data_IF_133044239167
#
_entry.id   IF_133044239167
#
_cell.length_a   1.000
_cell.length_b   1.000
_cell.length_c   1.000
_cell.angle_alpha   90.00
_cell.angle_beta   90.00
_cell.angle_gamma   90.00
#
_symmetry.space_group_name_H-M   'P 1'
#
loop_
_entity.id
_entity.type
_entity.pdbx_description
1 polymer ?
#
# COMPACT_ATOMS: atom_id res chain seq x y z
N UNK A 1 18.57 4.23 18.37
CA UNK A 1 17.10 4.50 17.71
C UNK A 1 16.30 3.05 17.14
N UNK A 2 14.47 3.35 17.87
CA UNK A 2 14.04 1.99 17.95
C UNK A 2 14.02 1.11 17.00
N UNK A 3 14.38 1.80 15.61
CA UNK A 3 14.29 1.11 14.43
C UNK A 3 15.19 0.98 13.48
N UNK A 4 16.14 1.25 13.96
CA UNK A 4 18.34 1.48 13.52
C UNK A 4 18.28 -0.43 13.16
N UNK A 5 18.58 -0.88 12.29
CA UNK A 5 19.32 -1.79 11.42
C UNK A 5 18.34 -2.60 11.37
N UNK A 6 17.07 -2.52 11.82
CA UNK A 6 15.90 -3.79 11.50
C UNK A 6 15.43 -3.60 10.59
N UNK A 7 14.35 -4.84 9.74
CA UNK A 7 13.69 -4.77 9.07
C UNK A 7 12.74 -4.73 9.66
N UNK A 8 12.03 -3.50 8.51
CA UNK A 8 10.43 -2.99 8.94
C UNK A 8 9.89 -3.55 8.22
N UNK A 9 8.07 -3.52 9.02
CA UNK A 9 7.08 -3.87 8.55
C UNK A 9 6.05 -2.73 8.77
N UNK A 10 5.77 -1.81 7.34
CA UNK A 10 4.58 -0.85 7.61
C UNK A 10 3.15 -1.14 7.26
N UNK A 11 2.68 -1.62 8.12
CA UNK A 11 0.80 -1.55 7.30
C UNK A 11 0.31 -0.38 7.60
N UNK A 12 -0.64 0.00 6.07
CA UNK A 12 -1.59 1.03 5.67
C UNK A 12 -2.68 0.51 4.92
N UNK A 13 -4.11 1.26 5.92
CA UNK A 13 -5.26 1.07 5.03
C UNK A 13 -5.11 0.63 3.58
N UNK A 14 -4.66 1.63 2.66
CA UNK A 14 -4.79 1.88 1.63
C UNK A 14 -3.71 2.53 0.70
N UNK A 15 -3.04 2.41 -0.67
CA UNK A 15 -2.79 3.29 -1.49
C UNK A 15 -3.17 3.90 -2.53
N UNK A 16 -3.43 5.02 -2.76
CA UNK A 16 -4.26 6.30 -3.55
C UNK A 16 -3.47 6.28 -4.73
N UNK A 17 -2.57 7.50 -4.26
CA UNK A 17 -1.89 8.16 -5.04
C UNK A 17 -0.40 7.74 -5.00
N UNK A 18 0.34 7.01 -3.75
CA UNK A 18 1.12 6.83 -3.22
C UNK A 18 2.52 7.68 -2.59
N UNK A 19 2.00 9.27 -3.01
CA UNK A 19 3.02 10.44 -2.01
C UNK A 19 2.94 10.42 -0.69
N UNK A 20 2.07 9.95 -0.36
CA UNK A 20 2.39 9.98 1.26
C UNK A 20 3.12 8.68 1.69
N UNK A 21 2.66 7.57 1.24
CA UNK A 21 3.57 6.03 1.25
C UNK A 21 4.88 6.52 0.84
N UNK A 22 5.41 7.08 -0.04
CA UNK A 22 7.00 7.80 -0.20
C UNK A 22 7.44 8.44 1.04
N UNK A 23 6.73 9.35 1.52
CA UNK A 23 7.11 9.82 2.49
C UNK A 23 7.57 9.39 3.90
N UNK A 24 6.56 8.62 4.39
CA UNK A 24 6.75 7.38 5.08
C UNK A 24 7.81 7.08 5.17
N UNK A 25 8.18 6.19 4.19
CA UNK A 25 9.08 5.31 3.67
C UNK A 25 10.23 6.01 4.10
N UNK A 26 10.79 7.00 3.32
CA UNK A 26 11.80 7.87 3.90
C UNK A 26 12.17 8.14 5.04
N UNK A 27 10.88 8.55 5.98
CA UNK A 27 11.10 8.57 7.55
C UNK A 27 11.50 7.49 7.96
N UNK A 28 10.97 6.48 7.59
CA UNK A 28 11.49 5.05 8.28
C UNK A 28 12.78 4.58 8.33
N UNK A 29 13.50 4.88 6.60
CA UNK A 29 14.86 4.70 6.29
C UNK A 29 15.90 5.65 7.00
N UNK A 30 15.29 7.04 6.86
CA UNK A 30 15.93 8.23 7.57
C UNK A 30 16.36 7.73 8.99
N UNK A 31 15.39 7.08 9.79
CA UNK A 31 15.69 6.58 11.32
C UNK A 31 16.50 5.25 11.51
N UNK A 32 17.12 5.04 9.98
CA UNK A 32 17.52 3.99 9.97
C UNK A 32 17.36 2.46 9.95
N UNK A 33 16.25 2.09 8.94
CA UNK A 33 16.12 0.71 8.97
C UNK A 33 16.71 0.19 7.79
N UNK A 34 16.89 -0.84 7.69
CA UNK A 34 17.74 -1.96 6.85
C UNK A 34 16.50 -2.14 5.99
N UNK A 35 15.92 -2.75 6.16
CA UNK A 35 14.41 -3.14 4.86
C UNK A 35 13.20 -2.56 5.70
N UNK A 36 12.50 -2.02 4.61
CA UNK A 36 11.23 -1.18 4.49
C UNK A 36 10.38 -2.30 3.34
N UNK A 37 9.14 -3.03 4.39
CA UNK A 37 8.21 -3.82 3.51
C UNK A 37 7.05 -3.28 3.82
N UNK A 38 6.61 -2.89 2.79
CA UNK A 38 4.70 -2.51 2.99
C UNK A 38 4.10 -3.75 2.82
N UNK A 39 2.86 -3.09 3.93
CA UNK A 39 1.68 -3.95 3.63
C UNK A 39 0.31 -3.28 3.67
N UNK A 40 -0.62 -3.58 3.13
CA UNK A 40 -1.92 -2.65 2.56
C UNK A 40 -2.83 -3.44 3.15
N UNK A 41 -3.86 -3.04 3.47
CA UNK A 41 -4.99 -3.81 4.58
C UNK A 41 -5.70 -3.83 3.69
N UNK A 42 -6.05 -3.21 2.41
CA UNK A 42 -6.63 -3.24 1.16
C UNK A 42 -6.75 -3.62 0.20
N UNK A 43 -7.23 -4.34 -0.92
CA UNK A 43 -6.87 -4.52 -2.08
C UNK A 43 -6.41 -3.31 -3.33
N UNK A 44 -5.79 -3.79 -3.95
CA UNK A 44 -5.31 -2.25 -4.94
C UNK A 44 -6.48 -1.54 -5.83
N UNK A 45 -6.34 -0.72 -5.70
CA UNK A 45 -7.63 0.42 -5.92
C UNK A 45 -7.56 1.02 -7.01
N UNK A 46 -7.90 0.30 -8.30
CA UNK A 46 -7.67 0.56 -9.50
C UNK A 46 -8.47 1.33 -10.06
N UNK A 47 -9.72 1.91 -9.56
CA UNK A 47 -10.89 2.08 -10.38
C UNK A 47 -11.63 3.39 -8.76
N UNK A 48 -12.05 4.67 -10.00
CA UNK A 48 -12.65 5.35 -9.04
C UNK A 48 -13.95 5.14 -8.58
N UNK A 49 -14.55 5.42 -7.15
CA UNK A 49 -16.02 5.22 -6.78
C UNK A 49 -17.24 6.07 -7.50
N UNK A 50 -18.14 5.36 -8.01
CA UNK A 50 -18.93 5.97 -8.29
C UNK A 50 -20.18 6.39 -7.80
N UNK A 51 -20.38 5.40 -6.12
CA UNK A 51 -21.04 5.16 -5.70
C UNK A 51 -21.32 6.32 -3.90
N UNK A 52 -20.37 7.49 -3.92
CA UNK A 52 -20.57 7.78 -3.00
C UNK A 52 -19.06 7.89 -1.69
N UNK A 53 -18.22 7.49 -2.53
CA UNK A 53 -17.30 7.54 -1.64
C UNK A 53 -16.11 8.64 -2.74
N UNK A 54 -15.58 10.01 -1.82
CA UNK A 54 -14.78 10.79 -2.86
C UNK A 54 -13.30 9.83 -3.26
N UNK A 55 -12.75 9.79 -4.56
CA UNK A 55 -11.86 8.78 -5.07
C UNK A 55 -11.34 10.04 -6.28
N UNK A 56 -9.87 10.34 -6.16
CA UNK A 56 -9.90 10.89 -7.50
C UNK A 56 -10.28 9.94 -8.64
N UNK A 57 -9.71 10.63 -9.96
CA UNK A 57 -9.92 9.85 -11.21
C UNK A 57 -8.53 9.16 -11.53
N UNK A 58 -9.48 8.05 -12.52
CA UNK A 58 -8.47 6.63 -12.37
C UNK A 58 -7.27 6.94 -12.88
N UNK A 59 -6.75 7.93 -13.45
CA UNK A 59 -5.65 8.20 -14.16
C UNK A 59 -4.98 8.68 -12.87
N UNK A 60 -5.27 9.10 -11.95
CA UNK A 60 -4.26 9.16 -10.70
C UNK A 60 -4.23 8.39 -9.68
N UNK A 61 -4.95 7.02 -9.86
CA UNK A 61 -4.85 6.05 -9.14
C UNK A 61 -3.38 5.26 -9.54
N UNK A 62 -2.68 4.86 -8.08
CA UNK A 62 -1.24 4.36 -8.75
C UNK A 62 -1.09 2.86 -9.68
N UNK A 63 -2.31 2.02 -8.43
CA UNK A 63 -3.16 0.68 -9.32
C UNK A 63 -3.65 0.64 -10.40
N UNK A 64 -3.63 1.75 -11.17
CA UNK A 64 -4.64 1.51 -12.34
C UNK A 64 -3.92 2.06 -13.20
N UNK A 65 -2.38 1.88 -13.25
CA UNK A 65 -1.62 2.29 -14.10
C UNK A 65 -0.06 1.56 -13.89
N UNK A 66 0.67 1.04 -12.33
CA UNK A 66 1.55 0.73 -12.41
C UNK A 66 0.97 -0.99 -11.63
N UNK A 67 1.64 -2.04 -12.20
CA UNK A 67 1.98 -3.29 -11.43
C UNK A 67 2.48 -3.22 -9.51
N UNK A 68 2.15 -4.32 -9.13
CA UNK A 68 2.66 -4.29 -7.98
C UNK A 68 4.53 -3.57 -7.59
N UNK A 69 4.66 -4.31 -8.36
CA UNK A 69 6.45 -4.27 -8.61
C UNK A 69 6.72 -2.76 -9.09
N UNK A 70 6.26 -2.34 -9.93
CA UNK A 70 6.31 -1.04 -10.28
C UNK A 70 5.72 0.03 -9.15
N UNK A 71 4.64 -0.45 -8.44
CA UNK A 71 4.36 0.51 -7.41
C UNK A 71 5.27 0.51 -6.13
N UNK A 72 5.84 -1.15 -5.97
CA UNK A 72 6.89 -0.88 -4.99
C UNK A 72 7.98 -0.40 -5.41
N UNK A 73 8.75 0.37 -6.40
CA UNK A 73 9.88 0.67 -6.77
C UNK A 73 9.56 2.50 -6.72
N UNK A 74 8.42 2.86 -6.65
CA UNK A 74 7.89 4.13 -7.30
C UNK A 74 7.66 4.67 -5.66
N UNK A 75 7.36 3.88 -4.50
CA UNK A 75 7.20 4.03 -3.35
C UNK A 75 8.41 3.79 -2.59
N UNK A 76 9.35 2.60 -3.15
CA UNK A 76 10.32 2.67 -2.25
C UNK A 76 10.59 1.86 -1.42
N UNK A 77 10.18 0.99 -1.67
CA UNK A 77 10.27 -0.28 -0.70
C UNK A 77 10.88 -1.48 -0.80
N UNK A 78 11.11 -2.51 -0.07
CA UNK A 78 11.79 -3.91 -0.30
C UNK A 78 10.67 -4.58 -0.78
N UNK A 79 9.52 -4.70 -0.10
CA UNK A 79 8.44 -5.44 -0.91
C UNK A 79 7.25 -4.41 -0.66
N UNK A 80 6.41 -4.65 -1.49
CA UNK A 80 4.95 -4.35 -1.55
C UNK A 80 4.18 -5.71 -1.12
N UNK A 81 2.97 -5.48 -0.43
CA UNK A 81 1.86 -6.74 -0.41
C UNK A 81 0.49 -5.89 0.02
N UNK A 82 -0.60 -6.43 -1.21
CA UNK A 82 -1.79 -6.06 -0.87
C UNK A 82 -2.64 -7.00 -0.17
N UNK A 83 -3.73 -6.91 0.70
CA UNK A 83 -5.01 -7.54 0.85
C UNK A 83 -5.49 -8.02 -0.51
N UNK A 84 -5.72 -9.76 -0.79
CA UNK A 84 -6.19 -10.21 -1.71
C UNK A 84 -7.60 -9.91 -1.93
N UNK A 85 -8.59 -9.99 -2.59
CA UNK A 85 -10.01 -9.93 -2.75
C UNK A 85 -10.78 -10.82 -1.51
N UNK A 86 -10.22 -12.26 -2.38
CA UNK A 86 -10.83 -12.87 -1.30
C UNK A 86 -10.40 -13.09 0.25
N UNK A 87 -9.28 -12.00 0.80
CA UNK A 87 -9.13 -12.22 1.76
C UNK A 87 -10.04 -11.32 2.35
N UNK A 88 -9.88 -9.76 2.10
CA UNK A 88 -10.72 -9.10 2.17
C UNK A 88 -12.09 -9.63 2.80
N UNK A 89 -12.94 -10.40 1.71
CA UNK A 89 -13.98 -11.20 2.06
C UNK A 89 -14.43 -11.89 3.19
N UNK A 90 -12.90 -12.49 3.54
CA UNK A 90 -13.08 -13.52 4.43
C UNK A 90 -12.92 -12.88 5.97
N UNK A 91 -12.35 -11.75 5.89
CA UNK A 91 -11.83 -10.45 7.47
C UNK A 91 -13.38 -10.69 7.44
N UNK A 92 -14.31 -9.76 6.66
CA UNK A 92 -15.32 -9.64 6.80
C UNK A 92 -16.74 -10.18 7.04
N UNK A 93 -17.04 -11.95 7.19
CA UNK A 93 -17.78 -12.86 7.32
C UNK A 93 -18.08 -13.02 6.12
N UNK A 94 -17.34 -13.03 5.05
CA UNK A 94 -18.24 -13.58 3.65
C UNK A 94 -16.76 -14.74 3.18
N UNK A 95 -17.15 -15.44 3.84
CA UNK A 95 -15.30 -17.00 3.22
C UNK A 95 -15.75 -17.36 1.94
N UNK A 96 -17.27 -17.11 1.75
CA UNK A 96 -17.23 -18.09 0.15
C UNK A 96 -18.10 -17.13 -0.61
N UNK A 97 -17.03 -16.25 -0.84
CA UNK A 97 -17.02 -15.20 -1.95
C UNK A 97 -15.86 -15.40 -2.69
#
# INVERSE_FOLDING_TARGET
RMIEGKRVVLVDDSIVRGTTSQKIVQMVRDAGAREVHMRIASPPTSASCFYGVDTPEKSKLLASRMSVEEMAEFIRVDSLGFLSIDGLYRAVGEARR
#
